data_IF_417171100062
#
_entry.id   IF_417171100062
#
_cell.length_a   1.000
_cell.length_b   1.000
_cell.length_c   1.000
_cell.angle_alpha   90.00
_cell.angle_beta   90.00
_cell.angle_gamma   90.00
#
_symmetry.space_group_name_H-M   'P 1'
#
loop_
_entity.id
_entity.type
_entity.pdbx_description
1 polymer ?
#
# COMPACT_ATOMS: atom_id res chain seq x y z
N UNK A 1 -52.77 -8.92 -46.62
CA UNK A 1 -52.17 -9.94 -46.33
C UNK A 1 -51.04 -9.94 -45.89
N UNK A 2 -50.79 -10.25 -43.92
CA UNK A 2 -49.65 -10.16 -43.22
C UNK A 2 -49.52 -11.73 -42.40
N UNK A 3 -48.67 -12.36 -43.33
CA UNK A 3 -48.46 -14.04 -42.27
C UNK A 3 -47.39 -13.63 -41.47
N UNK A 4 -47.93 -13.76 -40.53
CA UNK A 4 -46.90 -13.89 -39.04
C UNK A 4 -45.60 -15.08 -39.86
N UNK A 5 -44.18 -14.69 -39.41
CA UNK A 5 -43.37 -15.73 -38.48
C UNK A 5 -43.32 -15.47 -37.42
N UNK A 6 -44.05 -16.30 -36.67
CA UNK A 6 -43.24 -16.45 -35.00
C UNK A 6 -42.92 -17.66 -35.53
N UNK A 7 -41.95 -18.01 -34.15
CA UNK A 7 -41.09 -19.19 -33.63
C UNK A 7 -39.56 -19.04 -35.00
N UNK A 8 -38.87 -18.52 -34.40
CA UNK A 8 -37.41 -19.16 -33.76
C UNK A 8 -36.28 -18.14 -32.93
N UNK A 9 -37.26 -17.94 -31.98
CA UNK A 9 -36.45 -17.47 -30.66
C UNK A 9 -35.94 -18.70 -29.79
N UNK A 10 -35.12 -19.60 -30.05
CA UNK A 10 -34.15 -20.16 -29.61
C UNK A 10 -33.26 -19.90 -29.00
N UNK A 11 -33.64 -19.39 -27.38
CA UNK A 11 -32.35 -19.35 -27.36
C UNK A 11 -30.69 -19.40 -27.54
N UNK A 12 -30.08 -18.58 -27.71
CA UNK A 12 -28.32 -18.25 -27.30
C UNK A 12 -28.81 -17.69 -25.71
N UNK A 13 -28.59 -18.23 -24.62
CA UNK A 13 -28.03 -17.89 -23.62
C UNK A 13 -27.14 -18.89 -23.97
N UNK A 14 -25.84 -18.58 -24.23
CA UNK A 14 -24.64 -19.19 -24.37
C UNK A 14 -23.60 -18.60 -24.12
N UNK A 15 -23.02 -18.66 -22.45
CA UNK A 15 -21.63 -17.86 -22.59
C UNK A 15 -21.49 -16.29 -22.05
N UNK A 16 -21.47 -16.20 -21.16
CA UNK A 16 -20.23 -14.84 -20.91
C UNK A 16 -19.07 -15.44 -21.11
N UNK A 17 -18.53 -14.68 -22.02
CA UNK A 17 -17.24 -15.00 -22.39
C UNK A 17 -16.12 -14.94 -20.78
N UNK A 18 -15.57 -15.96 -20.58
CA UNK A 18 -15.22 -15.74 -19.67
C UNK A 18 -13.96 -14.47 -19.39
N UNK A 19 -14.15 -13.77 -18.23
CA UNK A 19 -13.47 -12.68 -17.94
C UNK A 19 -11.83 -12.59 -18.43
N UNK A 20 -10.70 -11.79 -19.02
CA UNK A 20 -9.80 -11.96 -19.17
C UNK A 20 -8.66 -12.86 -18.07
N UNK A 21 -8.56 -13.80 -18.74
CA UNK A 21 -7.10 -14.35 -17.66
C UNK A 21 -8.02 -15.51 -17.09
N UNK A 22 -9.19 -16.17 -17.21
CA UNK A 22 -9.78 -17.32 -16.66
C UNK A 22 -9.55 -19.10 -17.51
N UNK A 23 -8.94 -18.60 -18.71
CA UNK A 23 -8.95 -19.73 -19.69
C UNK A 23 -7.10 -20.49 -19.23
N UNK A 24 -7.23 -21.77 -18.57
CA UNK A 24 -5.76 -22.37 -18.32
C UNK A 24 -4.86 -22.39 -19.76
N UNK A 25 -3.52 -21.80 -19.53
CA UNK A 25 -2.85 -21.79 -20.76
C UNK A 25 -2.52 -23.57 -21.00
N UNK A 26 -3.44 -23.98 -22.04
CA UNK A 26 -3.16 -25.26 -22.38
C UNK A 26 -2.99 -25.92 -23.81
N UNK A 27 -2.69 -26.39 -24.40
CA UNK A 27 -2.76 -27.39 -25.68
C UNK A 27 -4.19 -27.22 -26.04
N UNK A 28 -5.23 -27.82 -25.44
CA UNK A 28 -6.05 -28.02 -25.20
C UNK A 28 -7.26 -26.68 -25.30
N UNK A 29 -6.92 -25.45 -24.99
CA UNK A 29 -7.72 -24.30 -24.70
C UNK A 29 -7.34 -23.05 -25.96
N UNK A 30 -5.93 -23.61 -26.07
CA UNK A 30 -5.14 -22.47 -27.05
C UNK A 30 -3.94 -23.10 -27.90
N UNK A 31 -4.25 -23.92 -29.41
CA UNK A 31 -3.83 -24.79 -29.74
C UNK A 31 -2.08 -24.06 -30.46
N UNK A 32 -2.24 -22.98 -30.72
CA UNK A 32 -1.02 -22.18 -30.69
C UNK A 32 -0.31 -20.89 -29.81
N UNK A 33 1.16 -20.78 -29.90
CA UNK A 33 1.55 -19.92 -29.29
C UNK A 33 0.60 -18.15 -29.92
N UNK A 34 0.23 -18.17 -30.95
CA UNK A 34 0.01 -16.82 -31.72
C UNK A 34 -1.82 -16.85 -31.11
N UNK A 35 -2.16 -17.65 -30.79
CA UNK A 35 -3.82 -17.51 -30.47
C UNK A 35 -3.95 -16.98 -28.57
N UNK A 36 -2.68 -17.92 -27.84
CA UNK A 36 -2.41 -18.06 -26.89
C UNK A 36 -2.03 -16.31 -26.24
N UNK A 37 -1.18 -15.95 -27.19
CA UNK A 37 -0.70 -13.86 -27.46
C UNK A 37 -1.54 -13.27 -27.40
N UNK A 38 -3.09 -13.21 -28.71
CA UNK A 38 -3.84 -12.88 -28.79
C UNK A 38 -4.90 -12.70 -27.72
N UNK A 39 -4.60 -13.84 -27.05
CA UNK A 39 -5.85 -13.52 -25.94
C UNK A 39 -5.09 -12.59 -24.44
N UNK A 40 -4.03 -11.91 -24.70
CA UNK A 40 -3.52 -11.32 -23.91
C UNK A 40 -2.89 -11.49 -22.70
N UNK A 41 -3.02 -12.60 -21.77
CA UNK A 41 -3.29 -12.83 -20.42
C UNK A 41 -2.25 -14.55 -20.43
N UNK A 42 -1.97 -15.37 -21.61
CA UNK A 42 -0.73 -16.51 -21.09
C UNK A 42 0.53 -16.89 -22.15
N UNK A 43 0.93 -17.29 -21.06
CA UNK A 43 2.54 -17.81 -21.70
C UNK A 43 2.50 -19.84 -21.87
N UNK A 44 2.72 -19.91 -23.12
CA UNK A 44 2.69 -20.99 -23.90
C UNK A 44 3.98 -21.99 -23.31
N UNK A 45 4.19 -22.83 -22.83
CA UNK A 45 5.42 -24.44 -22.43
C UNK A 45 6.05 -24.43 -21.10
N UNK A 46 6.38 -25.39 -20.51
CA UNK A 46 6.78 -26.22 -19.41
C UNK A 46 7.92 -26.15 -18.67
N UNK A 47 8.66 -24.63 -19.06
CA UNK A 47 9.69 -23.82 -17.79
C UNK A 47 9.45 -22.69 -17.93
N UNK A 48 9.64 -22.50 -16.82
CA UNK A 48 9.44 -20.73 -16.53
C UNK A 48 10.80 -19.65 -17.10
N UNK A 49 11.39 -19.36 -18.31
CA UNK A 49 12.17 -18.41 -18.67
C UNK A 49 11.91 -17.06 -17.98
N UNK A 50 12.33 -16.15 -17.75
CA UNK A 50 11.94 -14.58 -17.81
C UNK A 50 12.16 -13.89 -19.14
N UNK A 51 11.36 -12.99 -19.49
CA UNK A 51 11.46 -11.76 -19.96
C UNK A 51 10.26 -10.68 -20.42
N UNK A 52 10.04 -9.39 -20.22
CA UNK A 52 9.52 -8.72 -21.20
C UNK A 52 8.30 -8.40 -21.26
N UNK A 53 7.43 -8.44 -20.24
CA UNK A 53 5.94 -8.11 -19.65
C UNK A 53 5.78 -8.61 -18.70
N UNK A 54 5.82 -8.34 -17.37
CA UNK A 54 5.57 -8.35 -16.24
C UNK A 54 4.13 -7.73 -14.94
N UNK A 55 3.81 -8.12 -15.56
CA UNK A 55 2.57 -7.63 -14.56
C UNK A 55 1.42 -8.65 -13.39
N UNK A 56 1.67 -10.00 -14.77
CA UNK A 56 0.50 -11.26 -14.14
C UNK A 56 1.42 -12.16 -13.26
N UNK A 57 0.51 -12.11 -11.86
CA UNK A 57 0.61 -13.19 -11.21
C UNK A 57 1.83 -13.69 -10.14
N UNK A 58 2.58 -12.93 -10.53
CA UNK A 58 4.14 -12.96 -9.45
C UNK A 58 3.42 -12.96 -8.15
N UNK A 59 3.49 -13.67 -7.31
CA UNK A 59 4.10 -14.09 -6.02
C UNK A 59 3.08 -14.37 -4.68
N UNK A 60 1.77 -14.07 -5.63
CA UNK A 60 0.56 -14.68 -4.18
C UNK A 60 -0.23 -16.07 -4.38
N UNK A 61 0.88 -17.32 -3.26
CA UNK A 61 -0.08 -17.88 -2.47
C UNK A 61 -1.23 -16.83 -1.81
N UNK A 62 -2.24 -16.84 -2.69
CA UNK A 62 -2.92 -15.73 -1.62
C UNK A 62 -4.10 -16.88 -1.29
N UNK A 63 -3.73 -16.87 0.28
CA UNK A 63 -5.16 -17.19 0.77
C UNK A 63 -6.55 -15.83 0.90
N UNK A 64 -6.59 -14.81 0.12
CA UNK A 64 -7.10 -13.62 -0.26
C UNK A 64 -7.55 -14.04 -1.42
N UNK A 65 -7.10 -13.74 -2.54
CA UNK A 65 -7.64 -14.19 -4.14
C UNK A 65 -7.70 -16.00 -3.89
N UNK A 66 -9.25 -15.71 -4.17
CA UNK A 66 -9.74 -17.10 -4.54
C UNK A 66 -9.39 -18.13 -5.52
N UNK A 67 -7.88 -18.17 -5.47
CA UNK A 67 -7.46 -19.35 -6.34
C UNK A 67 -6.32 -20.08 -6.24
N UNK A 68 -6.86 -21.26 -6.01
CA UNK A 68 -5.83 -22.38 -5.80
C UNK A 68 -4.70 -22.61 -7.18
N UNK A 69 -3.83 -22.67 -6.90
CA UNK A 69 -2.80 -22.57 -7.76
C UNK A 69 -3.25 -21.82 -9.66
N UNK A 70 -3.84 -20.63 -9.20
CA UNK A 70 -4.05 -19.61 -10.28
C UNK A 70 -5.82 -19.93 -10.84
N UNK A 71 -6.01 -20.85 -10.48
CA UNK A 71 -7.84 -20.73 -11.03
C UNK A 71 -8.91 -20.29 -10.07
N UNK A 72 -10.04 -19.61 -10.20
CA UNK A 72 -10.48 -19.24 -9.96
C UNK A 72 -11.78 -20.08 -8.96
N UNK A 73 -11.76 -20.27 -7.83
CA UNK A 73 -12.98 -20.93 -7.05
C UNK A 73 -14.36 -20.56 -7.16
N UNK A 74 -15.50 -21.16 -6.61
CA UNK A 74 -16.36 -21.11 -6.87
C UNK A 74 -16.94 -19.99 -5.61
N UNK A 75 -15.99 -19.64 -5.09
CA UNK A 75 -16.80 -18.49 -4.10
C UNK A 75 -15.41 -16.99 -4.71
N UNK A 76 -15.32 -16.53 -6.20
CA UNK A 76 -14.68 -15.96 -6.14
C UNK A 76 -15.62 -15.12 -7.28
N UNK A 77 -15.77 -14.20 -6.59
CA UNK A 77 -17.22 -12.80 -7.16
C UNK A 77 -15.90 -11.86 -8.07
N UNK A 78 -16.59 -11.31 -9.75
CA UNK A 78 -16.31 -10.65 -10.19
C UNK A 78 -16.51 -9.00 -9.60
N UNK A 79 -15.90 -8.33 -9.59
CA UNK A 79 -16.26 -6.51 -8.88
C UNK A 79 -17.22 -6.09 -9.90
N UNK A 80 -17.93 -5.81 -9.08
CA UNK A 80 -19.27 -5.07 -10.12
C UNK A 80 -19.37 -3.48 -10.45
N UNK A 81 -18.19 -2.64 -9.54
CA UNK A 81 -18.02 -1.51 -9.56
C UNK A 81 -16.55 -0.89 -9.56
N UNK A 82 -15.74 -1.18 -10.78
CA UNK A 82 -14.10 -0.94 -10.28
C UNK A 82 -13.65 0.56 -10.62
N UNK A 83 -12.89 1.30 -9.96
CA UNK A 83 -11.97 2.37 -10.66
C UNK A 83 -10.81 1.49 -11.77
N UNK A 84 -11.09 2.16 -12.68
CA UNK A 84 -10.07 1.16 -13.83
C UNK A 84 -8.47 0.99 -13.52
N UNK A 85 -7.98 1.35 -11.97
CA UNK A 85 -6.89 1.13 -11.61
C UNK A 85 -7.01 -0.29 -11.39
N UNK A 86 -7.83 -1.01 -11.07
CA UNK A 86 -8.14 -2.13 -10.52
C UNK A 86 -9.22 -3.58 -10.64
N UNK A 87 -8.82 -3.36 -11.87
CA UNK A 87 -9.68 -4.88 -12.65
C UNK A 87 -8.98 -5.93 -12.73
N UNK A 88 -7.98 -6.29 -11.84
CA UNK A 88 -7.38 -6.95 -11.72
C UNK A 88 -7.51 -8.09 -10.35
N UNK A 89 -8.33 -7.68 -9.64
CA UNK A 89 -8.50 -7.60 -8.28
C UNK A 89 -10.06 -8.32 -8.08
N UNK A 90 -10.00 -9.65 -6.99
CA UNK A 90 -10.97 -10.26 -7.07
C UNK A 90 -11.82 -10.13 -5.42
N UNK A 91 -12.98 -10.86 -5.19
CA UNK A 91 -13.62 -11.36 -3.84
C UNK A 91 -13.75 -12.49 -3.54
N UNK A 92 -13.46 -12.77 -2.22
CA UNK A 92 -14.17 -14.41 -1.55
C UNK A 92 -15.16 -14.49 -1.63
N UNK A 93 -16.06 -13.29 -1.26
CA UNK A 93 -17.38 -13.17 -0.64
C UNK A 93 -18.01 -12.07 -1.84
N UNK A 94 -19.36 -13.07 -1.67
CA UNK A 94 -20.32 -11.69 -2.45
C UNK A 94 -20.77 -10.67 -2.02
N UNK A 95 -19.84 -9.90 -1.10
CA UNK A 95 -19.88 -8.37 -0.42
C UNK A 95 -19.64 -7.35 -1.27
N UNK A 96 -19.01 -7.39 -2.63
CA UNK A 96 -19.46 -6.33 -3.44
C UNK A 96 -18.07 -5.45 -3.12
N UNK A 97 -16.86 -5.94 -1.72
CA UNK A 97 -15.80 -5.22 -1.57
C UNK A 97 -14.64 -5.75 -1.69
N UNK A 98 -13.77 -4.58 -1.95
CA UNK A 98 -12.73 -5.08 -2.47
C UNK A 98 -11.43 -5.22 -1.22
N UNK A 99 -10.79 -5.94 -0.50
CA UNK A 99 -9.82 -5.51 0.49
C UNK A 99 -9.06 -5.26 0.13
N UNK A 100 -8.76 -3.82 0.08
CA UNK A 100 -7.63 -2.98 -0.16
C UNK A 100 -6.34 -3.34 0.39
N UNK A 101 -5.89 -4.56 1.57
CA UNK A 101 -5.08 -4.96 1.47
C UNK A 101 -4.39 -5.75 0.35
N UNK A 102 -5.01 -6.05 -0.88
CA UNK A 102 -4.19 -7.00 -1.61
C UNK A 102 -4.43 -6.32 -3.30
N UNK A 103 -4.98 -4.99 -3.39
CA UNK A 103 -4.89 -3.92 -4.47
C UNK A 103 -3.37 -3.76 -5.01
N UNK A 104 -3.17 -3.42 -5.87
CA UNK A 104 -1.77 -2.94 -6.70
C UNK A 104 -1.74 -2.14 -7.27
N UNK A 105 -0.30 -1.41 -7.10
CA UNK A 105 -0.17 0.03 -7.72
C UNK A 105 -0.21 -0.48 -8.70
N UNK A 106 -0.90 0.54 -10.34
CA UNK A 106 -0.56 0.52 -10.92
C UNK A 106 0.53 0.81 -11.82
N UNK A 107 1.28 -0.42 -12.48
CA UNK A 107 1.94 -0.08 -13.24
C UNK A 107 2.37 0.20 -14.90
N UNK A 108 2.76 1.20 -15.18
CA UNK A 108 2.92 1.91 -16.54
C UNK A 108 4.33 1.25 -17.29
N UNK A 109 5.54 1.58 -16.49
CA UNK A 109 6.71 1.60 -17.64
C UNK A 109 7.39 1.29 -16.23
N UNK A 110 7.85 0.00 -15.88
CA UNK A 110 9.13 -0.07 -15.34
C UNK A 110 10.09 -1.48 -15.79
N UNK A 111 11.59 -1.56 -16.22
CA UNK A 111 12.78 -2.25 -16.50
C UNK A 111 12.77 -3.43 -15.66
N UNK A 112 14.14 -4.24 -15.31
CA UNK A 112 13.78 -5.25 -14.86
C UNK A 112 14.38 -5.14 -13.26
N UNK A 113 14.27 -5.97 -11.87
CA UNK A 113 15.16 -6.09 -10.99
C UNK A 113 16.31 -5.71 -10.82
N UNK A 114 17.38 -6.38 -11.97
CA UNK A 114 18.78 -5.81 -12.30
C UNK A 114 19.41 -4.58 -12.62
N UNK A 115 18.09 -4.31 -13.74
CA UNK A 115 18.46 -3.30 -14.68
C UNK A 115 17.54 -2.29 -14.66
N UNK A 116 17.52 -1.05 -15.21
CA UNK A 116 16.59 0.18 -15.55
C UNK A 116 16.26 -0.25 -17.23
N UNK A 117 15.20 0.73 -17.65
CA UNK A 117 14.43 0.59 -19.04
C UNK A 117 16.02 0.74 -20.40
N UNK A 118 16.93 1.38 -19.40
CA UNK A 118 17.98 1.73 -20.33
C UNK A 118 19.39 0.96 -20.32
N UNK A 119 18.20 -0.13 -19.56
CA UNK A 119 19.78 -1.27 -19.23
C UNK A 119 20.81 -1.31 -18.15
N UNK A 120 21.04 0.12 -17.80
CA UNK A 120 22.25 0.21 -17.16
C UNK A 120 21.76 -0.63 -16.05
N UNK A 121 22.61 -1.55 -15.08
CA UNK A 121 22.11 -2.15 -13.73
C UNK A 121 22.50 -1.43 -12.46
N UNK A 122 21.78 -2.08 -11.36
CA UNK A 122 21.45 -1.32 -9.66
C UNK A 122 22.97 -1.58 -9.67
N UNK A 123 23.92 -2.38 -9.95
CA UNK A 123 25.11 -2.87 -9.81
C UNK A 123 26.63 -1.26 -9.61
N UNK A 124 25.79 -0.77 -11.42
CA UNK A 124 26.65 -0.10 -12.01
C UNK A 124 26.12 1.48 -11.52
N UNK A 125 25.13 1.87 -11.04
CA UNK A 125 24.24 2.91 -10.64
C UNK A 125 24.69 3.07 -9.24
N UNK A 126 24.92 1.90 -8.33
CA UNK A 126 25.28 2.00 -6.90
C UNK A 126 27.40 2.39 -6.95
N UNK A 127 27.95 2.11 -8.15
CA UNK A 127 29.20 2.63 -8.20
C UNK A 127 29.29 3.89 -8.61
N UNK A 128 28.05 4.76 -9.14
CA UNK A 128 28.22 5.82 -9.65
C UNK A 128 27.99 7.03 -8.36
N UNK A 129 28.70 8.20 -8.49
CA UNK A 129 28.29 9.20 -8.06
C UNK A 129 26.89 9.80 -7.73
N UNK A 130 25.99 10.19 -7.10
CA UNK A 130 24.49 10.27 -7.25
C UNK A 130 24.33 11.67 -7.88
N UNK A 131 24.18 11.22 -8.80
CA UNK A 131 23.42 12.60 -9.89
C UNK A 131 22.19 12.79 -10.59
N UNK A 132 21.41 13.96 -11.16
CA UNK A 132 20.35 13.85 -11.66
C UNK A 132 19.91 13.10 -12.83
N UNK A 133 21.24 12.95 -13.93
CA UNK A 133 21.19 12.63 -15.00
C UNK A 133 21.04 11.05 -14.56
N UNK A 134 21.17 10.15 -13.84
CA UNK A 134 20.76 8.94 -13.62
C UNK A 134 19.34 8.67 -13.01
N UNK A 135 18.49 9.60 -12.46
CA UNK A 135 17.37 9.37 -11.24
C UNK A 135 16.59 8.71 -12.28
N UNK A 136 16.23 8.95 -13.77
CA UNK A 136 15.64 7.95 -14.20
C UNK A 136 15.61 6.78 -14.48
N UNK A 137 16.94 6.33 -14.40
CA UNK A 137 17.69 4.69 -14.36
C UNK A 137 16.57 4.32 -12.51
N UNK A 138 17.32 4.91 -11.75
CA UNK A 138 16.49 4.62 -10.16
C UNK A 138 15.18 4.67 -10.09
N UNK A 139 14.18 5.35 -10.66
CA UNK A 139 12.74 5.21 -10.97
C UNK A 139 12.55 4.29 -11.79
N UNK A 140 13.18 3.71 -12.53
CA UNK A 140 12.31 2.65 -13.67
C UNK A 140 13.35 1.31 -13.47
N UNK A 141 13.99 1.01 -12.77
CA UNK A 141 13.98 -0.39 -11.89
C UNK A 141 12.56 -0.94 -11.22
N UNK A 142 12.54 -2.14 -11.39
CA UNK A 142 11.58 -3.03 -10.89
C UNK A 142 11.69 -3.42 -9.30
N UNK A 143 10.73 -2.87 -8.88
CA UNK A 143 11.02 -3.17 -7.66
C UNK A 143 9.54 -4.66 -6.39
N UNK A 144 8.71 -4.61 -7.61
CA UNK A 144 8.14 -5.62 -7.11
C UNK A 144 8.73 -7.21 -7.57
N UNK A 145 9.37 -7.04 -8.89
CA UNK A 145 9.57 -8.68 -9.20
C UNK A 145 10.85 -8.86 -7.99
N UNK A 146 11.80 -7.90 -7.77
CA UNK A 146 12.89 -7.94 -7.37
C UNK A 146 13.01 -9.50 -6.02
N UNK A 147 13.78 -10.20 -6.06
CA UNK A 147 14.11 -11.34 -4.87
C UNK A 147 14.57 -9.91 -3.54
N UNK A 148 14.69 -10.73 -2.09
CA UNK A 148 14.93 -10.19 -0.97
C UNK A 148 16.11 -9.41 -1.52
N UNK A 149 17.26 -9.83 -2.12
CA UNK A 149 18.36 -9.39 -1.36
C UNK A 149 18.37 -8.12 -3.24
N UNK A 150 17.87 -8.68 -4.49
CA UNK A 150 17.40 -7.34 -5.17
C UNK A 150 16.80 -6.26 -4.78
N UNK A 151 15.91 -6.50 -4.15
CA UNK A 151 15.22 -5.29 -3.42
C UNK A 151 16.17 -4.62 -2.26
N UNK A 152 16.46 -5.10 -1.52
CA UNK A 152 17.73 -4.54 -0.54
C UNK A 152 18.56 -3.63 -1.26
N UNK A 153 19.45 -4.39 -2.20
CA UNK A 153 20.14 -3.24 -3.06
C UNK A 153 19.74 -2.27 -3.83
N UNK A 154 18.56 -2.34 -4.42
CA UNK A 154 17.18 -1.28 -5.20
C UNK A 154 17.43 -0.50 -4.29
N UNK A 155 16.53 -0.39 -2.90
CA UNK A 155 16.30 0.36 -1.23
C UNK A 155 17.68 0.79 -1.19
N UNK A 156 18.83 0.24 -0.77
CA UNK A 156 20.11 1.25 -0.86
C UNK A 156 20.69 2.29 -1.81
N UNK A 157 20.53 1.79 -3.15
CA UNK A 157 20.46 3.04 -4.26
C UNK A 157 19.62 4.28 -4.21
N UNK A 158 18.17 3.58 -3.71
CA UNK A 158 17.40 4.73 -3.10
C UNK A 158 17.64 6.32 -2.17
N UNK A 159 18.46 5.15 -1.31
CA UNK A 159 18.98 5.86 0.38
C UNK A 159 20.36 6.74 -0.88
N UNK A 160 20.67 5.99 -1.35
CA UNK A 160 21.90 6.64 -1.63
C UNK A 160 22.44 8.00 -2.74
N UNK A 161 21.43 8.12 -3.21
CA UNK A 161 20.67 9.23 -4.37
C UNK A 161 20.06 10.24 -3.60
N UNK A 162 19.78 10.30 -1.92
CA UNK A 162 18.71 10.92 -1.02
C UNK A 162 19.67 12.37 -1.50
N UNK A 163 20.73 13.12 -2.04
CA UNK A 163 20.43 14.13 -2.15
C UNK A 163 20.24 14.73 -3.40
N UNK A 164 20.01 13.96 -4.39
CA UNK A 164 19.23 14.33 -5.57
C UNK A 164 17.73 13.75 -5.47
N UNK A 165 17.12 13.13 -4.62
CA UNK A 165 15.38 12.59 -4.34
C UNK A 165 14.63 13.79 -3.63
N UNK A 166 16.03 14.85 -2.90
CA UNK A 166 15.45 15.52 -1.58
C UNK A 166 14.86 16.75 -2.53
N UNK A 167 15.92 17.37 -4.00
CA UNK A 167 15.61 18.34 -4.64
C UNK A 167 14.34 18.73 -5.18
N UNK A 168 13.80 19.79 -5.44
CA UNK A 168 12.69 20.34 -5.69
C UNK A 168 12.45 20.28 -7.26
N UNK A 169 13.41 19.47 -8.09
CA UNK A 169 13.80 18.92 -9.37
C UNK A 169 12.28 17.59 -9.19
N UNK A 170 12.91 16.62 -7.95
CA UNK A 170 12.48 15.50 -7.99
C UNK A 170 10.83 15.44 -7.71
N UNK A 171 9.77 14.77 -8.08
CA UNK A 171 8.92 14.60 -7.81
C UNK A 171 8.30 13.71 -6.48
N UNK A 172 7.70 13.93 -5.53
CA UNK A 172 7.56 12.87 -4.59
C UNK A 172 6.96 11.34 -5.09
N UNK A 173 5.79 11.61 -6.00
CA UNK A 173 5.92 10.99 -6.40
C UNK A 173 6.61 9.27 -6.91
N UNK A 174 7.95 9.49 -7.34
CA UNK A 174 8.47 9.04 -7.38
C UNK A 174 9.10 7.95 -6.16
N UNK A 175 9.20 8.16 -5.26
CA UNK A 175 10.33 7.71 -3.61
C UNK A 175 8.86 7.53 -3.27
N UNK A 176 7.33 7.65 -2.97
CA UNK A 176 6.56 7.26 -3.06
C UNK A 176 5.55 5.87 -3.61
N UNK A 177 5.89 5.91 -5.26
CA UNK A 177 5.84 4.68 -5.37
C UNK A 177 6.96 3.39 -5.14
N UNK A 178 8.48 3.99 -4.93
CA UNK A 178 9.48 3.00 -4.18
C UNK A 178 8.99 2.49 -3.22
N UNK A 179 7.95 3.48 -1.97
CA UNK A 179 7.67 2.89 -0.91
C UNK A 179 6.56 2.01 -0.88
N UNK A 180 5.61 2.28 -1.70
CA UNK A 180 4.26 1.22 -1.73
C UNK A 180 4.74 0.20 -2.72
N UNK A 181 5.71 0.07 -3.57
CA UNK A 181 5.96 -1.13 -4.38
C UNK A 181 6.84 -2.29 -3.22
N UNK A 182 7.99 -1.56 -2.01
CA UNK A 182 8.24 -2.24 -1.51
C UNK A 182 7.82 -2.85 -0.60
N UNK A 183 6.45 -2.65 0.16
CA UNK A 183 5.36 -2.64 0.92
C UNK A 183 5.09 -4.26 0.39
N UNK A 184 4.61 -3.74 -1.31
CA UNK A 184 3.96 -4.83 -1.90
C UNK A 184 4.91 -6.22 -2.03
N UNK A 185 5.80 -6.00 -2.35
CA UNK A 185 6.69 -6.84 -2.24
C UNK A 185 7.28 -8.06 -1.30
N UNK A 186 7.41 -6.93 -0.07
CA UNK A 186 6.90 -7.62 1.41
C UNK A 186 6.00 -8.46 2.04
N UNK A 187 4.70 -7.97 1.36
CA UNK A 187 3.60 -8.87 1.57
C UNK A 187 3.35 -10.14 0.58
N UNK A 188 4.07 -9.79 -0.57
CA UNK A 188 3.58 -10.75 -1.69
C UNK A 188 4.79 -11.72 -1.39
N UNK A 189 5.99 -11.77 -1.21
CA UNK A 189 7.20 -12.62 -0.77
C UNK A 189 6.68 -13.86 0.36
N UNK A 190 6.16 -14.90 -0.25
CA UNK A 190 5.86 -15.27 1.03
C UNK A 190 6.87 -16.54 1.27
N UNK A 191 8.72 -16.19 0.42
CA UNK A 191 10.08 -17.01 0.97
C UNK A 191 10.45 -16.19 2.45
N UNK A 192 9.86 -14.51 2.52
CA UNK A 192 10.37 -13.72 3.70
C UNK A 192 10.42 -14.17 5.01
N UNK A 193 11.59 -14.75 5.46
CA UNK A 193 11.33 -15.27 7.07
C UNK A 193 11.45 -13.56 8.05
N UNK A 194 10.34 -13.78 9.00
CA UNK A 194 10.87 -11.88 9.85
C UNK A 194 11.49 -11.51 9.89
N UNK A 195 12.98 -12.01 10.02
CA UNK A 195 14.03 -11.57 10.20
C UNK A 195 14.73 -10.28 8.19
N UNK A 196 14.70 -11.35 7.52
CA UNK A 196 14.37 -10.34 6.40
C UNK A 196 13.24 -9.56 6.06
N UNK A 197 11.97 -9.93 6.30
CA UNK A 197 11.16 -8.90 6.32
C UNK A 197 11.60 -7.10 7.25
N UNK A 198 12.40 -7.41 8.49
CA UNK A 198 12.94 -6.36 9.28
C UNK A 198 13.80 -5.97 8.62
N UNK A 199 15.02 -5.84 8.16
CA UNK A 199 16.41 -5.65 7.37
C UNK A 199 15.65 -5.15 6.09
N UNK A 200 14.39 -5.47 5.41
CA UNK A 200 14.37 -4.76 4.41
C UNK A 200 12.98 -3.66 4.83
N UNK A 201 12.55 -3.46 6.00
CA UNK A 201 11.50 -2.51 6.73
C UNK A 201 12.69 -1.72 7.46
N UNK A 202 13.75 -1.62 7.76
CA UNK A 202 14.40 -0.70 8.31
C UNK A 202 15.14 -0.24 7.20
N UNK A 203 15.36 -0.27 5.97
CA UNK A 203 15.76 0.19 4.69
C UNK A 203 14.54 1.11 4.13
N UNK A 204 13.45 0.66 4.11
CA UNK A 204 12.12 0.95 4.15
C UNK A 204 11.94 2.80 4.56
N UNK A 205 11.93 2.27 6.32
CA UNK A 205 11.72 3.37 6.91
C UNK A 205 12.83 4.28 6.74
N UNK A 206 14.52 3.82 6.00
CA UNK A 206 15.21 5.21 5.65
C UNK A 206 14.90 5.61 4.50
N UNK A 207 14.17 5.25 3.53
CA UNK A 207 13.86 6.11 2.54
C UNK A 207 12.18 6.80 2.74
N UNK A 208 11.55 6.29 3.59
CA UNK A 208 10.54 7.23 4.14
C UNK A 208 10.53 8.22 4.62
N UNK A 209 11.93 8.18 5.93
CA UNK A 209 12.20 9.23 5.88
C UNK A 209 12.68 10.35 5.01
N UNK A 210 13.48 9.94 3.91
CA UNK A 210 14.05 10.76 2.44
C UNK A 210 12.49 11.54 1.95
N UNK A 211 11.32 10.07 1.85
CA UNK A 211 10.30 10.75 1.20
C UNK A 211 9.70 11.78 2.07
N UNK A 212 9.84 11.88 3.36
CA UNK A 212 8.72 12.73 4.56
C UNK A 212 9.43 14.26 4.18
N UNK A 213 11.42 14.17 3.98
CA UNK A 213 11.96 15.24 3.85
C UNK A 213 11.52 15.87 3.15
N UNK A 214 11.55 14.70 1.58
CA UNK A 214 10.91 15.36 -0.10
C UNK A 214 9.54 16.23 0.23
N UNK A 215 8.80 15.22 1.07
CA UNK A 215 7.21 16.35 0.99
C UNK A 215 7.31 18.00 1.74
N UNK A 216 8.04 18.16 2.89
CA UNK A 216 8.49 19.41 3.27
C UNK A 216 9.13 20.56 2.17
N UNK A 217 9.74 20.12 1.11
CA UNK A 217 10.19 20.88 0.32
C UNK A 217 9.17 21.20 -0.79
N UNK A 218 8.84 20.14 -0.79
CA UNK A 218 7.24 20.20 -1.73
C UNK A 218 5.90 21.00 -1.89
N UNK A 219 5.68 20.79 -0.29
CA UNK A 219 4.23 21.48 -0.09
C UNK A 219 4.19 21.41 1.42
N UNK A 220 3.10 22.76 1.90
CA UNK A 220 3.27 22.73 2.92
C UNK A 220 1.65 21.97 3.47
N UNK A 221 0.87 20.93 1.68
CA UNK A 221 0.10 20.21 2.39
C UNK A 221 0.08 19.08 1.50
N UNK A 222 0.58 18.29 1.83
CA UNK A 222 0.54 16.71 1.22
C UNK A 222 -0.51 16.01 1.40
N UNK A 223 -1.08 14.99 0.35
CA UNK A 223 -1.66 13.69 1.29
C UNK A 223 -2.15 12.93 -0.02
N UNK A 224 -1.94 11.84 0.33
CA UNK A 224 -2.21 10.50 -0.54
C UNK A 224 -3.77 10.03 -0.07
N UNK A 225 -4.15 9.04 -0.48
CA UNK A 225 -5.27 8.04 -0.26
C UNK A 225 -5.57 7.09 -1.19
N UNK A 226 -4.14 6.00 -1.01
CA UNK A 226 -4.35 4.58 -1.48
C UNK A 226 -4.33 3.53 -0.77
N UNK A 227 -4.16 2.72 -1.05
CA UNK A 227 -5.37 1.03 -0.75
C UNK A 227 -4.01 0.83 0.59
N UNK A 228 -3.14 0.54 0.44
CA UNK A 228 -2.00 -0.35 1.19
C UNK A 228 -1.04 0.71 2.32
N UNK A 229 -0.74 2.32 1.54
CA UNK A 229 -0.04 2.86 2.13
C UNK A 229 -0.45 4.51 2.03
N UNK A 230 -0.57 5.39 2.66
CA UNK A 230 -1.09 6.45 2.44
C UNK A 230 -0.15 7.68 3.18
N UNK A 231 -0.17 8.72 2.96
CA UNK A 231 0.83 9.76 3.46
C UNK A 231 0.46 10.70 3.88
N UNK A 232 0.19 11.58 4.70
CA UNK A 232 -0.63 13.00 4.94
C UNK A 232 0.44 13.73 5.69
N UNK A 233 0.76 15.31 5.24
CA UNK A 233 1.87 16.11 5.79
C UNK A 233 0.46 17.63 5.65
N UNK A 234 0.48 17.82 7.07
CA UNK A 234 0.13 19.57 7.13
C UNK A 234 1.05 20.07 8.17
N UNK A 235 1.09 21.72 7.48
CA UNK A 235 1.76 22.67 8.92
C UNK A 235 0.53 22.77 10.16
N UNK A 236 1.11 23.04 11.01
CA UNK A 236 0.67 23.65 12.18
C UNK A 236 -0.38 24.45 12.46
N UNK A 237 -0.39 25.12 10.86
CA UNK A 237 -1.55 26.27 10.90
C UNK A 237 -3.19 25.93 10.86
N UNK A 238 -2.93 24.63 10.42
CA UNK A 238 -4.72 23.83 9.46
C UNK A 238 -5.19 22.91 10.57
N UNK A 239 -4.93 23.03 11.79
CA UNK A 239 -4.86 22.70 13.39
C UNK A 239 -5.30 21.09 13.12
N UNK A 240 -5.68 20.35 11.78
CA UNK A 240 -5.61 18.99 12.00
C UNK A 240 -5.46 18.43 10.37
N UNK A 241 -5.24 17.17 10.58
CA UNK A 241 -4.57 15.99 9.24
C UNK A 241 -5.88 14.92 9.66
N UNK A 242 -5.91 14.56 8.23
CA UNK A 242 -6.91 13.23 8.26
C UNK A 242 -6.71 12.40 7.03
N UNK A 243 -6.58 11.11 7.58
CA UNK A 243 -6.18 10.11 6.95
C UNK A 243 -7.29 9.40 6.56
N UNK A 244 -7.61 8.36 5.51
CA UNK A 244 -8.88 7.50 5.27
C UNK A 244 -8.24 6.61 4.86
N UNK A 245 -8.90 5.56 5.46
CA UNK A 245 -8.43 3.69 5.68
C UNK A 245 -10.29 3.35 4.57
N UNK A 246 -9.91 1.91 4.70
CA UNK A 246 -10.63 1.62 3.93
C UNK A 246 -12.25 1.29 4.63
N UNK A 247 -12.43 2.13 5.47
CA UNK A 247 -14.25 1.85 6.37
C UNK A 247 -13.84 2.42 7.20
N UNK A 248 -12.79 3.69 7.94
CA UNK A 248 -12.73 4.75 8.68
C UNK A 248 -11.62 5.58 8.01
N UNK A 249 -12.24 6.64 8.79
CA UNK A 249 -11.50 8.14 8.65
C UNK A 249 -10.92 8.60 10.18
N UNK A 250 -9.49 8.41 10.28
CA UNK A 250 -8.46 8.93 11.58
C UNK A 250 -8.68 10.74 11.11
N UNK A 251 -8.70 11.29 12.34
CA UNK A 251 -8.21 12.41 12.26
C UNK A 251 -7.47 12.94 12.83
N UNK A 252 -6.11 13.19 13.08
CA UNK A 252 -5.52 14.20 14.40
C UNK A 252 -6.00 15.72 14.21
N UNK A 253 -5.87 16.47 15.24
CA UNK A 253 -6.32 17.44 16.04
C UNK A 253 -5.14 18.41 16.70
N UNK A 254 -5.07 19.63 16.34
CA UNK A 254 -4.52 20.10 17.76
C UNK A 254 -5.18 21.69 17.84
N UNK A 255 -5.12 22.20 18.79
CA UNK A 255 -5.56 23.58 19.38
C UNK A 255 -4.28 24.95 19.73
N UNK A 256 -2.97 24.10 19.99
CA UNK A 256 -1.99 25.17 20.21
C UNK A 256 -0.76 24.71 19.76
N UNK A 257 0.43 25.58 19.74
CA UNK A 257 1.63 25.60 19.01
C UNK A 257 2.48 26.78 19.40
N UNK A 258 3.49 26.58 20.16
CA UNK A 258 4.57 27.33 20.53
C UNK A 258 5.55 27.73 19.53
N UNK A 259 5.53 26.90 18.26
CA UNK A 259 6.49 27.68 17.00
C UNK A 259 6.12 26.63 15.78
N UNK A 260 6.37 27.19 14.78
CA UNK A 260 5.91 26.66 13.35
C UNK A 260 6.43 25.22 13.69
N UNK A 261 5.96 24.22 12.34
CA UNK A 261 6.45 22.95 12.15
C UNK A 261 5.79 22.29 11.28
N UNK A 262 5.46 21.05 10.96
CA UNK A 262 4.68 19.95 10.99
C UNK A 262 4.14 18.78 11.31
N UNK A 263 3.26 18.01 10.99
CA UNK A 263 2.63 16.78 11.27
C UNK A 263 2.49 15.98 9.69
N UNK A 264 3.25 15.11 10.26
CA UNK A 264 3.36 14.08 8.91
C UNK A 264 3.01 12.48 9.30
N UNK A 265 2.47 11.92 8.76
CA UNK A 265 1.73 10.72 8.86
C UNK A 265 1.90 9.64 7.63
N UNK A 266 2.28 8.56 7.95
CA UNK A 266 2.32 7.56 7.40
C UNK A 266 1.24 6.32 8.24
N UNK A 267 0.06 6.13 7.17
CA UNK A 267 -0.37 4.94 7.56
C UNK A 267 -0.72 3.43 6.33
N UNK A 268 -1.08 2.69 7.57
CA UNK A 268 -0.90 1.33 5.81
C UNK A 268 -1.83 0.20 6.78
N UNK A 269 -2.61 -0.69 6.20
CA UNK A 269 -3.42 -1.73 6.91
C UNK A 269 -2.05 -2.55 7.85
N UNK A 270 -2.91 -2.81 9.32
CA UNK A 270 -2.18 -3.65 9.98
C UNK A 270 -1.47 -5.20 9.96
N UNK A 271 -2.62 -5.83 8.95
CA UNK A 271 -2.18 -7.01 8.49
C UNK A 271 -0.77 -7.52 8.00
N UNK A 272 -0.35 -6.00 7.10
CA UNK A 272 0.35 -6.20 6.95
C UNK A 272 1.83 -6.22 7.58
N UNK A 273 2.00 -6.35 8.69
CA UNK A 273 3.04 -5.89 9.91
C UNK A 273 2.43 -6.63 10.95
N UNK A 274 1.95 -7.99 10.23
CA UNK A 274 1.42 -9.34 11.24
C UNK A 274 0.84 -9.16 12.37
N UNK A 275 0.01 -7.66 12.49
CA UNK A 275 -1.15 -7.66 13.85
C UNK A 275 -2.43 -8.07 12.64
N UNK A 276 -2.78 -9.07 13.26
CA UNK A 276 -4.32 -9.66 12.67
C UNK A 276 -5.08 -8.99 13.16
N UNK A 277 -5.74 -9.56 11.81
CA UNK A 277 -7.13 -8.35 11.40
C UNK A 277 -8.44 -8.09 12.36
N UNK A 278 -8.17 -9.29 13.15
CA UNK A 278 -9.59 -9.53 13.80
C UNK A 278 -9.57 -8.81 15.04
N UNK A 279 -8.02 -8.43 15.56
CA UNK A 279 -7.71 -7.45 16.69
C UNK A 279 -7.45 -6.08 16.38
N UNK A 280 -6.89 -5.85 15.07
CA UNK A 280 -7.10 -4.09 14.33
C UNK A 280 -7.96 -3.75 13.96
N UNK A 281 -9.00 -2.50 14.55
CA UNK A 281 -9.33 -2.01 13.84
C UNK A 281 -9.44 -0.71 12.72
N UNK A 282 -8.09 -0.19 12.84
CA UNK A 282 -7.52 0.59 12.33
C UNK A 282 -6.37 0.51 11.78
N UNK A 283 -5.88 1.18 10.61
CA UNK A 283 -4.75 1.41 10.13
C UNK A 283 -3.75 1.00 11.48
N UNK A 284 -2.64 1.02 11.00
CA UNK A 284 -1.27 1.39 12.01
C UNK A 284 -0.67 2.85 10.97
N UNK A 285 -0.56 4.05 12.50
CA UNK A 285 -0.40 5.01 12.07
C UNK A 285 1.15 5.27 12.41
N UNK A 286 1.95 6.03 11.58
CA UNK A 286 3.50 6.85 12.27
C UNK A 286 2.98 7.85 12.16
N UNK A 287 2.96 8.47 13.18
CA UNK A 287 2.97 10.22 13.33
C UNK A 287 4.11 10.54 13.66
N UNK A 288 4.56 11.67 12.60
CA UNK A 288 6.04 12.33 13.40
C UNK A 288 5.53 13.74 13.67
N UNK A 289 5.84 14.66 14.38
CA UNK A 289 5.92 15.72 14.53
C UNK A 289 7.55 16.62 14.79
N UNK A 290 7.40 17.58 13.91
CA UNK A 290 8.75 18.50 13.87
C UNK A 290 8.40 19.77 13.67
N UNK A 291 10.13 20.85 13.70
CA UNK A 291 9.51 22.30 13.66
C UNK A 291 9.68 21.96 12.21
N UNK A 292 9.90 23.58 11.95
CA UNK A 292 10.02 23.93 10.52
C UNK A 292 11.33 24.77 9.93
N UNK A 293 12.08 24.41 10.90
CA UNK A 293 13.82 25.10 10.99
C UNK A 293 14.30 24.57 9.97
N UNK A 294 15.51 24.87 9.20
CA UNK A 294 16.11 24.19 8.05
C UNK A 294 16.53 22.87 8.25
N UNK A 295 16.92 22.94 9.36
CA UNK A 295 17.40 21.04 9.53
C UNK A 295 16.55 20.74 10.95
N UNK A 296 14.97 20.36 10.32
CA UNK A 296 13.96 19.70 11.54
C UNK A 296 14.62 19.17 12.43
N UNK A 297 13.67 19.50 13.97
CA UNK A 297 13.89 18.99 15.27
C UNK A 297 12.54 18.29 15.39
N UNK A 298 12.78 17.23 16.46
CA UNK A 298 11.63 16.49 17.23
C UNK A 298 10.95 17.83 17.75
N UNK A 299 10.05 17.59 17.66
CA UNK A 299 8.22 18.55 18.66
C UNK A 299 7.49 18.18 19.51
N UNK A 300 7.98 18.37 20.73
CA UNK A 300 7.05 17.72 22.02
C UNK A 300 6.22 18.88 22.42
N UNK A 301 5.82 20.09 21.78
CA UNK A 301 4.86 21.06 21.84
C UNK A 301 3.46 20.94 21.83
N UNK A 302 3.37 19.92 21.10
CA UNK A 302 1.97 19.62 20.17
C UNK A 302 1.14 18.97 21.08
N UNK A 303 -0.20 18.92 21.41
CA UNK A 303 -0.87 18.11 22.19
C UNK A 303 -2.19 17.55 21.02
N UNK A 304 -2.24 16.57 20.33
CA UNK A 304 -2.91 15.56 19.51
C UNK A 304 -3.77 15.21 19.82
N UNK A 305 -5.27 15.43 19.45
CA UNK A 305 -6.39 14.17 19.46
C UNK A 305 -6.81 13.34 18.33
N UNK A 306 -6.76 12.55 18.79
CA UNK A 306 -7.15 11.14 17.58
C UNK A 306 -8.26 11.11 17.69
N UNK A 307 -8.87 11.45 16.70
CA UNK A 307 -10.38 11.02 16.34
C UNK A 307 -10.63 10.23 14.97
N UNK A 308 -11.40 9.39 15.77
CA UNK A 308 -11.42 7.73 14.96
C UNK A 308 -13.13 7.47 14.20
N UNK A 309 -13.55 7.37 13.32
CA UNK A 309 -14.84 7.08 12.91
C UNK A 309 -14.87 6.22 12.00
N UNK A 310 -15.65 4.73 12.36
CA UNK A 310 -15.88 3.94 11.77
C UNK A 310 -17.00 4.05 10.64
N UNK A 311 -17.02 3.95 9.71
CA UNK A 311 -17.83 3.70 8.49
C UNK A 311 -18.70 2.67 7.81
N UNK A 312 -18.17 1.53 8.25
CA UNK A 312 -18.61 0.17 7.99
C UNK A 312 -19.77 -0.11 8.67
N UNK A 313 -20.85 -0.99 8.48
CA UNK A 313 -21.66 -1.72 8.98
C UNK A 313 -22.00 -2.75 9.73
N UNK A 314 -20.57 -3.42 9.54
CA UNK A 314 -20.50 -5.37 9.83
C UNK A 314 -19.76 -5.46 11.46
N UNK A 315 -19.60 -4.19 11.96
CA UNK A 315 -19.13 -3.65 13.18
C UNK A 315 -19.67 -2.30 14.06
N UNK A 316 -19.87 -2.57 15.27
CA UNK A 316 -19.78 -1.44 16.31
C UNK A 316 -19.19 -1.52 17.16
N UNK A 317 -18.94 -0.23 17.51
CA UNK A 317 -17.52 0.38 18.51
C UNK A 317 -17.78 0.00 19.84
N UNK A 318 -17.06 -0.65 20.47
CA UNK A 318 -17.41 -1.22 22.11
C UNK A 318 -16.84 -0.13 22.61
N UNK A 319 -16.98 0.06 24.06
CA UNK A 319 -16.47 0.87 24.90
C UNK A 319 -14.75 0.02 25.39
N UNK A 320 -14.53 -0.87 25.02
CA UNK A 320 -13.60 -1.71 25.48
C UNK A 320 -12.45 -1.13 24.29
N UNK A 321 -12.20 -0.39 23.59
CA UNK A 321 -11.57 -0.26 22.46
C UNK A 321 -10.42 0.04 23.22
N UNK A 322 -9.11 -0.06 22.95
CA UNK A 322 -7.91 0.53 22.93
C UNK A 322 -7.10 1.32 21.64
N UNK A 323 -6.51 2.19 22.15
CA UNK A 323 -4.99 2.50 21.36
C UNK A 323 -3.63 2.01 21.79
N UNK A 324 -3.42 1.33 20.87
CA UNK A 324 -1.98 0.43 21.12
C UNK A 324 -0.73 1.04 20.54
N UNK A 325 -0.19 1.30 21.35
CA UNK A 325 1.29 1.78 21.13
C UNK A 325 2.26 0.71 20.54
N UNK A 326 2.82 0.77 19.46
CA UNK A 326 3.80 0.17 18.49
C UNK A 326 5.21 0.87 19.27
N UNK A 327 6.15 -0.44 19.63
CA UNK A 327 7.29 0.02 20.16
C UNK A 327 8.79 -0.20 19.21
N UNK A 328 8.52 -1.21 17.90
CA UNK A 328 9.78 -1.12 17.17
C UNK A 328 9.00 -1.21 15.60
N UNK A 329 9.50 -0.49 14.80
CA UNK A 329 8.83 -0.22 13.24
C UNK A 329 9.68 -0.74 12.14
N UNK A 330 11.42 -1.51 12.95
CA UNK A 330 12.39 -2.56 12.10
C UNK A 330 11.93 -4.36 12.29
N UNK A 331 11.49 -4.52 13.37
CA UNK A 331 11.74 -5.69 13.89
C UNK A 331 11.22 -6.93 12.77
N UNK A 332 10.07 -6.53 11.63
CA UNK A 332 9.84 -7.62 10.93
C UNK A 332 8.59 -8.24 12.02
N UNK A 333 8.40 -8.06 13.23
CA UNK A 333 7.56 -8.70 14.35
C UNK A 333 7.12 -7.44 14.99
N UNK A 334 5.59 -7.47 15.53
CA UNK A 334 4.94 -6.34 16.09
C UNK A 334 5.28 -7.16 17.55
N UNK A 335 5.55 -5.59 18.51
CA UNK A 335 5.68 -5.69 19.92
C UNK A 335 4.53 -4.46 20.40
N UNK A 336 3.54 -4.61 21.04
CA UNK A 336 2.63 -3.94 21.88
C UNK A 336 3.89 -3.39 23.06
N UNK A 337 3.58 -2.03 23.42
CA UNK A 337 3.97 -1.30 24.21
C UNK A 337 2.72 -1.77 25.30
N UNK A 338 3.08 -2.09 26.49
CA UNK A 338 2.24 -2.12 27.54
C UNK A 338 1.11 -1.01 28.12
N UNK A 339 2.28 0.39 27.41
CA UNK A 339 1.19 1.52 28.12
C UNK A 339 0.36 1.65 27.33
N UNK A 340 -1.11 1.15 28.00
CA UNK A 340 -1.93 1.88 26.64
C UNK A 340 -2.39 3.26 27.22
N UNK A 341 -2.98 4.09 25.72
CA UNK A 341 -2.96 5.45 25.75
C UNK A 341 -4.70 5.40 26.37
N UNK A 342 -4.27 6.89 26.77
CA UNK A 342 -6.21 6.57 27.65
C UNK A 342 -6.94 7.07 26.47
N UNK A 343 -8.04 6.32 26.61
CA UNK A 343 -9.66 6.66 25.72
C UNK A 343 -10.30 7.63 26.88
N UNK A 344 -10.70 8.98 25.86
CA UNK A 344 -11.77 9.89 26.17
C UNK A 344 -13.01 9.46 26.10
N UNK A 345 -13.49 9.09 27.38
CA UNK A 345 -14.96 8.58 26.94
C UNK A 345 -16.04 9.34 26.70
N UNK A 346 -15.63 10.92 27.05
CA UNK A 346 -16.29 12.52 27.32
C UNK A 346 -16.76 12.53 25.95
N UNK A 347 -15.82 11.93 24.85
CA UNK A 347 -15.62 12.82 23.11
C UNK A 347 -16.40 11.81 22.83
N UNK A 348 -16.46 10.35 22.68
CA UNK A 348 -17.37 9.65 22.15
C UNK A 348 -17.90 9.32 22.00
N UNK A 349 -18.89 9.19 20.70
CA UNK A 349 -20.25 8.63 20.56
C UNK A 349 -20.53 7.28 19.99
N UNK A 350 -20.83 6.43 20.73
CA UNK A 350 -21.16 4.91 20.46
C UNK A 350 -22.11 4.59 19.58
N UNK A 351 -23.12 5.51 19.25
CA UNK A 351 -24.13 5.57 17.85
C UNK A 351 -23.38 6.63 16.79
N UNK A 352 -23.05 7.00 17.01
CA UNK A 352 -21.89 7.65 15.99
C UNK A 352 -21.05 6.71 15.39
N UNK A 353 -20.31 5.60 15.94
CA UNK A 353 -19.26 4.91 15.49
C UNK A 353 -18.04 6.03 16.26
N UNK A 354 -17.57 6.65 16.58
CA UNK A 354 -16.66 8.03 17.25
C UNK A 354 -15.75 7.37 18.12
N UNK A 355 -14.50 7.12 18.30
CA UNK A 355 -13.40 6.99 19.13
C UNK A 355 -12.98 8.44 19.32
N UNK A 356 -11.99 9.10 20.75
CA UNK A 356 -11.56 9.75 20.44
C UNK A 356 -10.20 9.67 21.70
N UNK A 357 -8.99 9.95 21.28
CA UNK A 357 -7.68 9.97 22.23
C UNK A 357 -7.09 10.92 22.40
N UNK A 358 -6.06 10.94 23.12
CA UNK A 358 -5.22 12.51 23.66
C UNK A 358 -3.69 11.83 23.31
N UNK A 359 -3.24 12.14 22.61
CA UNK A 359 -1.56 12.04 22.95
C UNK A 359 -0.66 13.24 23.13
N UNK A 360 0.16 13.17 23.88
CA UNK A 360 0.72 14.71 23.87
C UNK A 360 2.18 13.77 24.31
N UNK A 361 3.33 14.32 24.72
CA UNK A 361 4.53 14.55 25.27
C UNK A 361 5.87 13.78 25.03
N UNK A 362 5.30 13.57 23.09
CA UNK A 362 6.72 12.93 22.14
C UNK A 362 6.21 13.61 21.02
N UNK A 363 7.39 13.01 20.21
CA UNK A 363 7.47 14.11 18.93
C UNK A 363 7.09 13.01 17.53
N UNK A 364 7.30 11.47 17.92
CA UNK A 364 6.72 10.94 17.33
C UNK A 364 5.92 9.45 17.88
N UNK A 365 5.14 8.96 17.26
CA UNK A 365 3.96 7.74 17.46
C UNK A 365 3.68 6.85 16.58
N UNK A 366 3.98 5.82 16.93
CA UNK A 366 3.61 4.30 16.05
C UNK A 366 2.22 3.99 16.93
N UNK A 367 1.01 3.63 15.89
CA UNK A 367 0.11 2.85 17.03
C UNK A 367 -0.87 2.31 16.28
N UNK A 368 -2.19 1.99 16.38
CA UNK A 368 -2.80 1.33 15.99
C UNK A 368 -4.86 1.38 17.13
N UNK A 369 -5.63 1.32 16.79
CA UNK A 369 -6.42 1.14 17.63
C UNK A 369 -6.92 -0.28 17.29
N UNK A 370 -7.34 -1.08 18.70
CA UNK A 370 -7.19 -2.48 19.05
C UNK A 370 -9.02 -2.79 19.42
N UNK A 371 -9.47 -3.55 18.35
CA UNK A 371 -10.89 -4.28 19.51
C UNK A 371 -10.54 -5.71 20.78
N UNK A 372 -11.09 -4.68 21.30
CA UNK A 372 -11.31 -5.63 22.57
C UNK A 372 -12.30 -6.67 22.88
#
# INVERSE_FOLDING_TARGET
>A
MYKYYFLTFLLFWLGSTLPPGQTACSPANFPTEALCKAAGYCKWTTQCDPYTMPADCYRINEIGACRPSGVYTANCYPITSLNVQYENVCTPNSNNKIDYNYVRFPITTTGLATHSLTGITVADLQTKTPKADFLYQVFTVNLQLATNSQLNAILDLYIAYQPELVKTTTHPYYIEKALFQTIQNIRDDTTMTPALKGATLTKFWQLASIFLERVRTFSKHYQTNYYILNFAQTTFSRLYLTVNGQEHTTTLSWLSYTKNGYVQVISYPAVQFGIAAATAFSDVYYVKIIDDAATPAPFTGLALTVTYIYSGTTYTIAIANKLVKITDKAAGTYAEDATTIAYDSTKSDIASKKLVYALSGSADYIFYIKGV
#
